data_IF_476777465866
#
_entry.id   IF_476777465866
#
_cell.length_a   1.000
_cell.length_b   1.000
_cell.length_c   1.000
_cell.angle_alpha   90.00
_cell.angle_beta   90.00
_cell.angle_gamma   90.00
#
_symmetry.space_group_name_H-M   'P 1'
#
loop_
_entity.id
_entity.type
_entity.pdbx_description
1 polymer ?
#
# COMPACT_ATOMS: atom_id res chain seq x y z
N UNK A 1 3.51 3.58 -12.33
CA UNK A 1 2.07 2.91 -11.67
C UNK A 1 2.18 1.74 -10.76
N UNK A 2 2.74 0.87 -10.69
CA UNK A 2 2.53 -0.56 -9.98
C UNK A 2 2.53 -0.42 -8.16
N UNK A 3 3.33 0.54 -8.05
CA UNK A 3 3.69 0.90 -6.82
C UNK A 3 2.33 1.53 -5.86
N UNK A 4 2.01 2.36 -6.70
CA UNK A 4 0.67 3.34 -6.49
C UNK A 4 -0.73 2.81 -6.14
N UNK A 5 -1.02 1.55 -7.49
CA UNK A 5 -1.85 0.74 -7.56
C UNK A 5 -2.00 -0.54 -6.26
N UNK A 6 -0.87 -1.23 -6.04
CA UNK A 6 -0.88 -2.31 -5.25
C UNK A 6 -1.07 -1.54 -3.89
N UNK A 7 -0.40 -0.52 -3.43
CA UNK A 7 -0.99 0.92 -2.34
C UNK A 7 -2.30 0.93 -2.33
N UNK A 8 -2.84 1.41 -3.12
CA UNK A 8 -4.32 1.34 -3.24
C UNK A 8 -5.64 0.45 -3.04
N UNK A 9 -5.20 -0.72 -3.98
CA UNK A 9 -5.55 -1.92 -3.72
C UNK A 9 -5.73 -2.52 -2.12
N UNK A 10 -4.38 -2.54 -1.40
CA UNK A 10 -4.36 -2.75 0.04
C UNK A 10 -5.24 -1.89 0.80
N UNK A 11 -4.74 -0.33 0.78
CA UNK A 11 -5.97 -0.10 1.42
C UNK A 11 -7.22 -0.10 1.25
N UNK A 12 -7.52 -0.25 0.19
CA UNK A 12 -9.08 -0.71 -0.46
C UNK A 12 -9.47 -1.80 0.26
N UNK A 13 -8.65 -2.84 0.42
CA UNK A 13 -9.16 -4.43 0.95
C UNK A 13 -9.07 -4.07 2.63
N UNK A 14 -8.44 -3.22 3.10
CA UNK A 14 -8.21 -3.17 4.66
C UNK A 14 -9.18 -2.49 5.06
N UNK A 15 -9.86 -1.30 4.13
CA UNK A 15 -11.56 -0.79 4.69
C UNK A 15 -12.74 -1.87 4.30
N UNK A 16 -12.46 -2.65 3.77
CA UNK A 16 -13.47 -3.43 3.38
C UNK A 16 -13.21 -4.59 4.55
N UNK A 17 -12.09 -4.86 5.32
CA UNK A 17 -11.78 -5.65 6.27
C UNK A 17 -12.12 -5.15 7.72
N UNK A 18 -11.75 -3.44 7.83
CA UNK A 18 -12.35 -2.62 8.88
C UNK A 18 -14.41 -3.03 8.94
N UNK A 19 -14.93 -2.97 7.66
CA UNK A 19 -16.14 -3.41 7.69
C UNK A 19 -16.46 -5.12 8.61
N UNK A 20 -15.39 -5.76 8.03
CA UNK A 20 -15.51 -7.03 8.28
C UNK A 20 -15.78 -7.27 9.74
N UNK A 21 -14.40 -6.77 10.54
CA UNK A 21 -14.58 -6.91 12.01
C UNK A 21 -16.13 -5.80 12.83
N UNK A 22 -16.00 -4.69 12.12
CA UNK A 22 -17.36 -3.69 12.95
C UNK A 22 -18.42 -4.19 12.73
N UNK A 23 -18.56 -4.80 11.58
CA UNK A 23 -20.36 -4.73 11.27
C UNK A 23 -20.75 -3.26 11.08
N UNK A 24 -22.14 -2.98 10.59
CA UNK A 24 -23.37 -2.31 10.33
C UNK A 24 -24.63 -2.36 10.48
N UNK A 25 -24.86 -1.81 11.77
CA UNK A 25 -26.50 -2.33 12.23
C UNK A 25 -27.12 -1.61 11.37
N UNK A 26 -27.03 -0.34 10.57
CA UNK A 26 -27.56 0.16 9.60
C UNK A 26 -27.71 -0.22 8.05
N UNK A 27 -26.69 -1.47 7.72
CA UNK A 27 -26.51 -1.89 6.45
C UNK A 27 -27.09 -3.23 6.85
N UNK A 28 -27.63 -4.07 7.94
CA UNK A 28 -27.88 -4.97 8.35
C UNK A 28 -26.55 -5.88 8.31
N UNK A 29 -25.30 -5.86 8.37
CA UNK A 29 -24.44 -5.85 7.92
C UNK A 29 -23.60 -6.72 9.03
N UNK A 30 -23.88 -7.83 9.30
CA UNK A 30 -23.52 -8.65 10.57
C UNK A 30 -21.82 -9.05 10.81
N UNK A 31 -21.18 -8.67 12.01
CA UNK A 31 -19.43 -9.52 11.90
C UNK A 31 -19.22 -10.35 11.38
N UNK A 32 -18.49 -10.45 10.08
CA UNK A 32 -18.03 -11.64 9.61
C UNK A 32 -17.02 -12.30 9.80
N UNK A 33 -16.24 -11.68 10.51
CA UNK A 33 -15.09 -12.05 11.10
C UNK A 33 -15.47 -13.28 12.64
N UNK A 34 -16.87 -12.86 13.12
CA UNK A 34 -17.00 -13.63 14.45
C UNK A 34 -17.53 -15.30 13.94
N UNK A 35 -17.77 -15.27 12.45
CA UNK A 35 -18.28 -16.68 12.17
C UNK A 35 -17.39 -17.13 11.23
N UNK A 36 -16.25 -16.87 10.43
CA UNK A 36 -15.56 -16.61 10.00
C UNK A 36 -13.62 -16.37 10.28
N UNK A 37 -13.52 -16.18 11.86
CA UNK A 37 -12.22 -16.32 12.06
C UNK A 37 -10.69 -16.85 11.23
N UNK A 38 -10.79 -17.39 10.93
CA UNK A 38 -9.60 -18.15 10.15
C UNK A 38 -9.44 -17.22 9.53
N UNK A 39 -10.39 -17.31 8.35
CA UNK A 39 -10.46 -16.45 7.12
C UNK A 39 -9.94 -15.18 6.84
N UNK A 40 -10.38 -14.23 8.28
CA UNK A 40 -10.08 -12.98 8.78
C UNK A 40 -8.54 -12.88 9.24
N UNK A 41 -7.92 -13.68 10.15
CA UNK A 41 -6.63 -13.69 9.80
C UNK A 41 -5.35 -13.98 9.34
N UNK A 42 -6.17 -14.90 8.14
CA UNK A 42 -5.17 -14.99 6.92
C UNK A 42 -5.40 -14.21 6.08
N UNK A 43 -6.29 -13.27 5.59
CA UNK A 43 -6.18 -12.35 5.43
C UNK A 43 -5.65 -10.82 5.93
N UNK A 44 -6.11 -10.77 7.04
CA UNK A 44 -5.09 -9.67 7.88
C UNK A 44 -3.60 -10.09 7.73
N UNK A 45 -2.99 -11.35 7.79
CA UNK A 45 -1.72 -11.35 7.24
C UNK A 45 -1.18 -10.89 6.23
N UNK A 46 -2.14 -11.18 4.66
CA UNK A 46 -2.33 -11.02 3.53
C UNK A 46 -1.71 -9.71 3.45
N UNK A 47 -3.31 -8.56 4.03
CA UNK A 47 -2.27 -7.39 3.74
C UNK A 47 -1.36 -6.20 4.04
N UNK A 48 -1.22 -7.30 5.49
CA UNK A 48 -0.23 -6.22 6.24
C UNK A 48 1.29 -6.63 5.33
N UNK A 49 1.41 -7.92 4.63
CA UNK A 49 2.81 -8.37 3.89
C UNK A 49 2.60 -7.46 2.24
N UNK A 50 1.20 -7.12 2.13
CA UNK A 50 1.32 -6.68 0.62
C UNK A 50 1.59 -4.63 1.05
N UNK A 51 0.80 -4.42 2.00
CA UNK A 51 1.84 -2.98 2.48
C UNK A 51 3.21 -2.97 2.56
N UNK A 52 3.39 -3.48 3.11
CA UNK A 52 5.13 -3.99 3.83
C UNK A 52 5.81 -3.59 2.71
N UNK A 53 5.42 -5.00 1.33
CA UNK A 53 5.83 -4.73 0.32
C UNK A 53 5.91 -3.54 -0.97
N UNK A 54 4.76 -3.19 -0.74
CA UNK A 54 4.36 -1.47 -1.66
C UNK A 54 5.36 -0.65 -0.95
N UNK A 55 5.44 -0.69 0.78
CA UNK A 55 6.44 0.47 1.16
C UNK A 55 8.12 0.01 0.63
N UNK A 56 8.46 -1.03 0.99
CA UNK A 56 10.29 -1.44 0.40
C UNK A 56 10.04 -1.60 -0.97
N UNK A 57 9.39 -1.83 -1.66
CA UNK A 57 9.18 -1.27 -2.68
C UNK A 57 9.52 0.70 -3.18
N UNK A 58 8.64 1.08 -2.88
CA UNK A 58 8.91 2.28 -2.59
C UNK A 58 10.21 3.00 -2.25
N UNK A 59 10.33 2.59 -1.48
CA UNK A 59 12.12 2.86 -0.89
C UNK A 59 13.26 2.31 -1.60
N UNK A 60 13.18 0.98 -2.07
CA UNK A 60 14.14 0.70 -2.89
C UNK A 60 13.66 1.47 -4.66
N UNK A 61 13.09 1.64 -4.63
CA UNK A 61 13.08 2.72 -6.11
C UNK A 61 13.21 4.22 -5.92
N UNK A 62 13.09 4.87 -4.76
CA UNK A 62 13.72 6.01 -4.32
C UNK A 62 15.59 5.98 -4.17
N UNK A 63 15.77 4.61 -3.42
CA UNK A 63 17.18 4.77 -3.39
C UNK A 63 17.92 4.50 -4.62
N UNK A 64 16.94 3.65 -6.02
CA UNK A 64 17.61 3.37 -6.86
C UNK A 64 17.61 4.93 -7.94
N UNK A 65 16.75 5.29 -7.79
CA UNK A 65 16.93 7.01 -8.24
C UNK A 65 17.81 7.99 -7.87
N UNK A 66 18.02 7.73 -6.36
CA UNK A 66 18.89 8.43 -5.60
C UNK A 66 20.61 7.82 -5.97
N UNK A 67 20.96 6.76 -6.23
CA UNK A 67 21.87 6.14 -6.99
C UNK A 67 22.21 6.67 -8.08
N UNK A 68 21.22 6.90 -9.07
CA UNK A 68 21.31 6.74 -10.78
C UNK A 68 21.53 8.33 -10.36
N UNK A 69 20.98 9.62 -9.75
CA UNK A 69 20.95 10.90 -9.95
C UNK A 69 22.43 11.00 -9.27
N UNK A 70 22.98 10.37 -8.14
CA UNK A 70 24.39 10.51 -7.88
C UNK A 70 25.55 10.55 -8.42
N UNK A 71 25.44 9.14 -9.23
CA UNK A 71 26.39 8.71 -10.30
C UNK A 71 26.58 9.33 -11.90
N UNK A 72 25.01 9.67 -11.98
CA UNK A 72 25.12 10.24 -13.37
C UNK A 72 25.18 11.61 -13.37
N UNK A 73 24.30 12.66 -11.98
CA UNK A 73 24.95 14.30 -12.38
C UNK A 73 26.01 14.47 -12.02
N UNK A 74 26.95 14.92 -13.47
CA UNK A 74 28.27 15.90 -13.25
C UNK A 74 27.95 17.42 -13.37
N UNK A 75 26.75 17.82 -14.20
CA UNK A 75 27.07 19.50 -14.08
C UNK A 75 25.13 19.83 -13.66
N UNK A 76 24.67 19.02 -13.95
CA UNK A 76 22.81 19.85 -14.35
C UNK A 76 22.22 19.52 -13.28
N UNK A 77 21.87 19.44 -12.00
CA UNK A 77 20.91 18.69 -11.23
C UNK A 77 19.76 19.67 -10.63
N UNK A 78 20.35 21.33 -11.05
CA UNK A 78 19.07 22.31 -10.95
C UNK A 78 18.71 23.58 -12.02
N UNK A 79 18.91 23.08 -13.39
CA UNK A 79 18.28 23.62 -14.12
C UNK A 79 16.83 23.25 -14.20
N UNK A 80 15.80 23.05 -13.36
CA UNK A 80 14.47 23.61 -13.75
C UNK A 80 14.50 24.26 -14.37
N UNK A 81 13.99 24.10 -15.84
CA UNK A 81 13.76 25.45 -16.89
C UNK A 81 13.07 26.01 -16.47
N UNK A 82 12.82 27.28 -16.37
CA UNK A 82 11.80 28.58 -15.78
C UNK A 82 10.75 28.39 -17.29
N UNK A 83 9.25 27.88 -17.08
CA UNK A 83 8.73 27.89 -18.33
C UNK A 83 8.58 29.48 -18.68
#
# INVERSE_FOLDING_TARGET
>A
MVAYVSYATNLAAAQASILAITGSSQLQWMKLCNIYTRFCFQIGGGLLCGFLASLLMAVISSISAFNLFRFYSTKEFLVLKPI
#
